data_IF_792974620074
#
_entry.id   IF_792974620074
#
_cell.length_a   1.000
_cell.length_b   1.000
_cell.length_c   1.000
_cell.angle_alpha   90.00
_cell.angle_beta   90.00
_cell.angle_gamma   90.00
#
_symmetry.space_group_name_H-M   'P 1'
#
loop_
_entity.id
_entity.type
_entity.pdbx_description
1 polymer ?
#
# COMPACT_ATOMS: atom_id res chain seq x y z
N UNK A 1 -24.20 6.71 -5.71
CA UNK A 1 -23.16 6.01 -5.30
C UNK A 1 -22.02 5.61 -6.53
N UNK A 2 -22.24 5.96 -7.79
CA UNK A 2 -21.33 6.74 -8.94
C UNK A 2 -20.54 7.51 -8.84
N UNK A 3 -20.95 8.83 -8.66
CA UNK A 3 -20.72 9.96 -7.83
C UNK A 3 -19.52 10.41 -7.70
N UNK A 4 -19.39 9.40 -6.22
CA UNK A 4 -18.04 9.71 -5.81
C UNK A 4 -17.25 9.03 -5.84
N UNK A 5 -17.02 7.75 -7.31
CA UNK A 5 -15.50 7.06 -7.78
C UNK A 5 -15.93 8.07 -8.94
N UNK A 6 -16.77 8.45 -9.76
CA UNK A 6 -16.72 9.31 -11.38
C UNK A 6 -15.57 10.78 -10.51
N UNK A 7 -16.05 11.24 -9.68
CA UNK A 7 -15.08 12.18 -8.56
C UNK A 7 -13.57 12.06 -8.79
N UNK A 8 -13.49 11.06 -7.97
CA UNK A 8 -12.46 10.41 -7.59
C UNK A 8 -11.28 9.93 -8.75
N UNK A 9 -12.12 9.42 -9.98
CA UNK A 9 -11.14 8.84 -11.63
C UNK A 9 -11.18 10.38 -12.21
N UNK A 10 -12.12 11.00 -12.18
CA UNK A 10 -11.98 13.08 -12.27
C UNK A 10 -10.65 13.24 -11.71
N UNK A 11 -10.85 13.52 -10.41
CA UNK A 11 -9.83 13.78 -9.40
C UNK A 11 -8.23 13.34 -9.37
N UNK A 12 -8.13 11.93 -9.38
CA UNK A 12 -6.71 11.63 -10.28
C UNK A 12 -6.70 12.00 -11.78
N UNK A 13 -8.03 12.40 -12.58
CA UNK A 13 -7.72 12.00 -13.62
C UNK A 13 -7.10 14.26 -14.19
N UNK A 14 -7.29 14.57 -12.98
CA UNK A 14 -7.23 16.09 -12.99
C UNK A 14 -6.33 16.89 -12.24
N UNK A 15 -5.44 16.02 -11.49
CA UNK A 15 -4.40 16.37 -10.64
C UNK A 15 -3.00 16.34 -11.62
N UNK A 16 -3.17 15.73 -12.76
CA UNK A 16 -2.73 16.50 -14.06
C UNK A 16 -3.05 17.14 -14.63
N UNK A 17 -2.99 18.79 -14.59
CA UNK A 17 -3.18 19.35 -15.39
C UNK A 17 -2.51 19.21 -16.16
N UNK A 18 -3.04 18.75 -17.37
CA UNK A 18 -1.78 18.97 -18.89
C UNK A 18 -1.45 20.35 -18.97
N UNK A 19 -0.44 20.52 -18.36
CA UNK A 19 0.20 21.27 -18.70
C UNK A 19 0.47 21.43 -20.29
N UNK A 20 -0.15 22.18 -21.30
CA UNK A 20 0.74 22.03 -23.02
C UNK A 20 1.76 21.77 -22.88
N UNK A 21 2.78 20.82 -23.56
CA UNK A 21 3.76 20.57 -24.15
C UNK A 21 5.21 21.04 -23.46
N UNK A 22 5.09 20.58 -21.93
CA UNK A 22 6.76 19.70 -21.11
C UNK A 22 6.28 18.64 -20.83
N UNK A 23 7.32 17.97 -21.75
CA UNK A 23 7.45 16.59 -21.31
C UNK A 23 8.48 16.70 -20.44
N UNK A 24 8.68 16.65 -19.00
CA UNK A 24 9.40 16.47 -18.05
C UNK A 24 9.73 15.02 -18.03
N UNK A 25 11.07 14.99 -18.77
CA UNK A 25 11.75 13.73 -18.77
C UNK A 25 12.11 13.03 -17.59
N UNK A 26 11.54 12.17 -16.50
CA UNK A 26 11.08 12.14 -15.47
C UNK A 26 12.18 11.05 -14.94
N UNK A 27 12.85 10.20 -15.78
CA UNK A 27 13.83 9.17 -16.01
C UNK A 27 15.31 9.36 -16.97
N UNK A 28 16.34 9.14 -15.47
CA UNK A 28 17.45 9.90 -15.87
C UNK A 28 17.71 8.27 -17.54
N UNK A 29 18.33 8.90 -18.78
CA UNK A 29 18.69 7.88 -19.60
C UNK A 29 20.12 7.10 -18.84
N UNK A 30 19.84 6.01 -19.10
CA UNK A 30 21.24 5.38 -18.12
C UNK A 30 21.20 3.88 -19.29
N UNK A 31 22.92 3.95 -19.14
CA UNK A 31 22.77 2.11 -19.39
C UNK A 31 22.93 1.13 -18.42
N UNK A 32 22.84 1.44 -17.10
CA UNK A 32 22.44 0.67 -15.96
C UNK A 32 21.01 0.65 -15.87
N UNK A 33 20.69 -1.03 -15.82
CA UNK A 33 18.94 -1.19 -15.40
C UNK A 33 18.43 -0.25 -14.33
N UNK A 34 17.42 0.05 -14.57
CA UNK A 34 16.13 0.50 -13.21
C UNK A 34 15.90 -0.58 -12.55
N UNK A 35 15.96 -0.80 -11.38
CA UNK A 35 15.10 -1.81 -11.06
C UNK A 35 13.82 -1.16 -10.18
N UNK A 36 12.70 -2.08 -11.03
CA UNK A 36 11.63 -1.75 -9.55
C UNK A 36 11.29 -2.91 -8.72
N UNK A 37 10.77 -3.14 -7.99
CA UNK A 37 10.04 -4.26 -7.02
C UNK A 37 10.81 -5.45 -7.59
N UNK A 38 11.96 -5.67 -7.60
CA UNK A 38 12.79 -7.41 -8.38
C UNK A 38 12.65 -7.42 -9.77
N UNK A 39 12.11 -6.23 -10.61
CA UNK A 39 11.79 -6.56 -12.44
C UNK A 39 13.08 -5.26 -12.38
N UNK A 40 13.94 -5.82 -13.54
CA UNK A 40 15.10 -4.92 -14.45
C UNK A 40 14.76 -4.09 -15.72
N UNK A 41 14.70 -3.05 -15.83
CA UNK A 41 14.27 -2.34 -17.00
C UNK A 41 15.04 -1.12 -17.50
N UNK A 42 15.18 -1.14 -18.51
CA UNK A 42 15.77 -0.50 -19.37
C UNK A 42 15.22 0.81 -19.48
N UNK A 43 16.16 1.94 -19.30
CA UNK A 43 15.42 3.46 -18.98
C UNK A 43 15.62 4.32 -20.74
N UNK A 44 16.53 3.23 -21.78
CA UNK A 44 16.15 3.89 -22.89
C UNK A 44 15.43 3.06 -23.75
N UNK A 45 14.91 1.81 -23.27
CA UNK A 45 13.18 0.82 -24.19
C UNK A 45 12.19 0.69 -23.76
N UNK A 46 12.14 0.67 -22.30
CA UNK A 46 11.36 0.16 -21.88
C UNK A 46 10.39 1.43 -20.35
N UNK A 47 10.40 2.77 -20.97
CA UNK A 47 10.05 4.03 -20.06
C UNK A 47 8.58 3.66 -19.73
N UNK A 48 8.08 3.30 -20.85
CA UNK A 48 6.52 2.81 -20.63
C UNK A 48 5.78 2.07 -19.61
N UNK A 49 6.82 0.81 -19.66
CA UNK A 49 6.46 -0.15 -19.26
C UNK A 49 6.71 0.12 -17.22
N UNK A 50 8.32 1.02 -17.42
CA UNK A 50 8.64 1.54 -16.11
C UNK A 50 7.08 2.11 -15.55
N UNK A 51 6.67 3.16 -16.30
CA UNK A 51 5.52 4.24 -16.18
C UNK A 51 4.24 3.46 -15.65
N UNK A 52 4.00 2.51 -16.53
CA UNK A 52 2.64 1.55 -16.02
C UNK A 52 2.79 0.72 -14.92
N UNK A 53 4.37 0.14 -14.69
CA UNK A 53 4.02 -0.58 -13.28
C UNK A 53 4.52 0.30 -12.31
N UNK A 54 4.79 1.73 -12.05
CA UNK A 54 4.85 2.30 -11.19
C UNK A 54 3.25 3.06 -11.18
N UNK A 55 2.58 3.17 -12.20
CA UNK A 55 1.63 3.86 -11.81
C UNK A 55 0.51 2.79 -11.57
N UNK A 56 0.65 1.54 -11.41
CA UNK A 56 -0.31 0.21 -11.13
C UNK A 56 0.35 -0.25 -9.86
N UNK A 57 0.93 0.73 -8.81
CA UNK A 57 1.07 0.45 -7.39
C UNK A 57 -0.12 1.11 -6.41
N UNK A 58 -0.40 0.64 -5.21
CA UNK A 58 -1.00 1.25 -5.16
C UNK A 58 -0.83 2.40 -4.11
N UNK A 59 -0.66 4.02 -4.60
CA UNK A 59 -0.38 4.63 -4.27
C UNK A 59 -1.06 5.34 -2.59
N UNK A 60 -1.03 5.54 -1.26
CA UNK A 60 -2.17 5.83 -0.32
C UNK A 60 -0.96 6.92 0.17
N UNK A 61 -1.94 8.02 0.40
CA UNK A 61 -1.43 9.12 0.88
C UNK A 61 -2.54 9.81 2.22
N UNK A 62 -1.62 11.28 2.88
CA UNK A 62 -2.69 11.49 3.64
C UNK A 62 -3.91 11.66 3.30
N UNK A 63 -4.85 11.61 4.23
CA UNK A 63 -6.61 11.81 4.11
C UNK A 63 -6.79 12.84 5.32
N UNK A 64 -8.08 13.08 4.47
CA UNK A 64 -8.41 14.33 5.52
C UNK A 64 -10.52 14.23 5.48
N UNK A 65 -11.29 14.34 6.69
CA UNK A 65 -12.67 14.04 7.00
C UNK A 65 -12.86 12.65 6.86
N UNK A 66 -12.34 11.78 6.90
CA UNK A 66 -12.45 10.62 7.84
C UNK A 66 -13.29 10.53 9.46
N UNK A 67 -14.12 9.47 9.67
CA UNK A 67 -14.18 9.25 11.07
C UNK A 67 -13.20 9.52 12.08
N UNK A 68 -13.77 9.82 13.17
CA UNK A 68 -12.48 9.88 14.26
C UNK A 68 -12.04 8.83 14.38
N UNK A 69 -10.44 8.65 14.43
CA UNK A 69 -10.11 7.76 15.32
C UNK A 69 -9.71 7.69 16.60
N UNK A 70 -10.19 6.35 17.57
CA UNK A 70 -9.84 6.64 18.92
C UNK A 70 -11.11 7.59 19.80
N UNK A 71 -12.37 7.31 19.34
CA UNK A 71 -13.37 8.45 19.79
C UNK A 71 -13.89 9.47 19.01
N UNK A 72 -14.52 9.97 19.46
CA UNK A 72 -15.20 11.50 18.53
C UNK A 72 -14.40 12.68 18.90
N UNK A 73 -14.04 13.07 20.02
CA UNK A 73 -12.35 13.80 19.78
C UNK A 73 -11.43 13.67 19.23
N UNK A 74 -11.21 12.45 18.35
CA UNK A 74 -10.22 11.41 17.90
C UNK A 74 -9.93 12.70 16.60
N UNK A 75 -8.52 12.45 15.55
CA UNK A 75 -8.31 12.74 14.91
C UNK A 75 -8.94 13.01 13.58
N UNK A 76 -9.31 13.15 12.71
CA UNK A 76 -10.52 12.94 10.97
C UNK A 76 -9.14 13.70 10.26
N UNK A 77 -7.86 13.50 10.09
CA UNK A 77 -6.92 13.62 9.10
C UNK A 77 -5.74 12.71 9.93
N UNK A 78 -4.85 12.34 8.94
CA UNK A 78 -3.37 12.14 9.55
C UNK A 78 -2.32 12.74 8.78
N UNK A 79 -2.83 13.65 8.29
CA UNK A 79 -1.58 14.85 7.72
C UNK A 79 -0.61 15.37 9.38
N UNK A 80 0.71 15.05 9.09
CA UNK A 80 1.60 15.47 10.06
C UNK A 80 1.87 13.91 11.03
N UNK A 81 1.41 12.86 11.07
CA UNK A 81 1.71 12.09 11.74
C UNK A 81 1.41 10.65 11.20
N UNK A 82 0.58 10.30 10.04
CA UNK A 82 0.06 9.15 9.49
C UNK A 82 1.25 8.37 8.41
N UNK A 83 2.14 9.31 7.73
CA UNK A 83 3.17 8.98 6.79
C UNK A 83 3.87 7.17 7.02
N UNK A 84 4.23 6.55 8.14
CA UNK A 84 4.98 5.77 8.12
C UNK A 84 3.97 4.62 7.80
N UNK A 85 2.42 4.75 8.55
CA UNK A 85 1.25 4.15 8.90
C UNK A 85 1.31 3.84 7.34
N UNK A 86 0.99 4.90 6.47
CA UNK A 86 0.03 4.72 4.25
C UNK A 86 1.42 4.40 3.84
N UNK A 87 2.95 4.86 4.30
CA UNK A 87 3.99 3.54 4.08
C UNK A 87 4.05 1.90 4.21
N UNK A 88 3.35 1.85 5.19
CA UNK A 88 3.07 0.39 5.76
C UNK A 88 1.89 -0.21 5.53
N UNK A 89 0.99 0.70 4.67
CA UNK A 89 -0.53 0.76 3.97
C UNK A 89 0.36 0.05 2.74
N UNK A 90 0.71 0.98 2.00
CA UNK A 90 1.41 0.66 0.52
C UNK A 90 2.31 -0.59 0.15
N UNK A 91 3.14 -1.03 1.16
CA UNK A 91 3.64 -1.81 1.24
C UNK A 91 2.98 -3.43 1.52
N UNK A 92 2.28 -3.32 2.65
CA UNK A 92 1.27 -4.53 2.22
C UNK A 92 0.00 -4.90 1.31
N UNK A 93 -0.36 -3.63 0.43
CA UNK A 93 -1.08 -3.31 -0.68
C UNK A 93 -0.50 -4.26 -1.67
N UNK A 94 0.90 -3.61 -1.72
CA UNK A 94 2.09 -4.01 -3.24
C UNK A 94 2.02 -5.99 -2.78
N UNK A 95 2.49 -6.53 -1.13
CA UNK A 95 2.17 -7.84 -1.27
C UNK A 95 1.15 -8.34 -1.03
N UNK A 96 -0.15 -7.99 -1.14
CA UNK A 96 -1.36 -8.74 -1.49
C UNK A 96 -1.71 -8.62 -2.80
N UNK A 97 -1.55 -7.44 -3.47
CA UNK A 97 -1.65 -7.53 -5.37
C UNK A 97 -0.85 -8.55 -5.98
N UNK A 98 0.65 -8.60 -5.19
CA UNK A 98 0.98 -9.92 -5.73
C UNK A 98 0.42 -11.37 -5.58
N UNK A 99 -0.16 -11.31 -4.60
CA UNK A 99 -0.79 -12.76 -3.86
C UNK A 99 -1.59 -13.29 -4.46
N UNK A 100 -2.68 -11.95 -5.14
CA UNK A 100 -4.39 -12.02 -6.13
C UNK A 100 -4.37 -11.80 -7.08
N UNK A 101 -3.44 -10.79 -7.54
CA UNK A 101 -2.97 -10.71 -8.95
C UNK A 101 -1.95 -10.56 -10.32
N UNK A 102 -0.44 -11.17 -9.07
CA UNK A 102 0.49 -11.32 -9.34
C UNK A 102 1.20 -10.12 -9.76
N UNK A 103 2.39 -10.30 -9.65
CA UNK A 103 3.68 -9.49 -10.33
C UNK A 103 3.79 -8.60 -11.26
N UNK A 104 3.22 -9.49 -12.63
CA UNK A 104 2.75 -8.73 -13.83
C UNK A 104 1.38 -8.24 -14.19
N UNK A 105 0.95 -8.16 -13.44
CA UNK A 105 -0.45 -7.55 -13.17
C UNK A 105 -0.13 -5.90 -13.30
N UNK A 106 -0.99 -5.23 -14.37
CA UNK A 106 -0.73 -3.76 -14.38
C UNK A 106 -2.19 -3.02 -14.27
N UNK A 107 -2.25 -1.82 -13.80
CA UNK A 107 -3.62 -0.96 -13.63
C UNK A 107 -3.89 -0.45 -14.97
N UNK A 108 -4.98 -0.37 -15.33
CA UNK A 108 -5.68 0.14 -16.69
C UNK A 108 -6.74 1.17 -16.01
N UNK A 109 -6.89 2.05 -16.98
CA UNK A 109 -8.24 2.95 -16.72
C UNK A 109 -9.64 2.12 -16.62
N UNK A 110 -9.80 0.83 -16.95
CA UNK A 110 -10.63 0.14 -16.79
C UNK A 110 -10.80 -1.41 -15.98
N UNK A 111 -9.53 -1.43 -14.98
CA UNK A 111 -8.95 -2.14 -13.59
C UNK A 111 -9.98 -1.87 -13.12
N UNK A 112 -10.59 -0.76 -12.55
CA UNK A 112 -11.59 -0.49 -11.44
C UNK A 112 -12.71 -1.13 -12.12
N UNK A 113 -13.25 -1.04 -12.85
CA UNK A 113 -14.67 -1.27 -13.57
C UNK A 113 -14.56 -2.77 -13.60
N UNK A 114 -13.80 -3.48 -13.91
CA UNK A 114 -13.49 -4.97 -14.17
C UNK A 114 -12.83 -5.81 -13.80
N UNK A 115 -11.89 -5.61 -12.80
CA UNK A 115 -11.30 -6.07 -11.98
C UNK A 115 -12.14 -6.28 -10.10
N UNK A 116 -12.81 -7.14 -10.25
CA UNK A 116 -13.70 -7.62 -8.71
C UNK A 116 -12.32 -7.83 -7.95
N UNK A 117 -11.35 -8.09 -7.67
CA UNK A 117 -10.08 -8.48 -7.14
C UNK A 117 -9.58 -7.46 -6.53
N UNK A 118 -8.88 -6.58 -7.96
CA UNK A 118 -8.45 -5.20 -7.31
C UNK A 118 -8.97 -3.91 -6.44
N UNK A 119 -10.95 -4.11 -6.69
CA UNK A 119 -11.84 -3.40 -6.05
C UNK A 119 -11.62 -3.95 -4.73
N UNK A 120 -11.63 -5.13 -4.23
CA UNK A 120 -11.73 -5.83 -2.89
C UNK A 120 -10.21 -5.61 -2.54
N UNK A 121 -9.45 -5.49 -2.75
CA UNK A 121 -8.03 -5.39 -2.60
C UNK A 121 -8.04 -3.62 -2.00
N UNK A 122 -8.49 -2.44 -2.38
CA UNK A 122 -8.77 -1.42 -2.75
C UNK A 122 -9.56 -0.93 -0.95
N UNK A 123 -10.39 -1.78 -1.22
CA UNK A 123 -11.29 -1.57 0.10
C UNK A 123 -10.97 -2.06 1.56
N UNK A 124 -9.45 -2.85 1.41
CA UNK A 124 -8.88 -3.49 2.60
C UNK A 124 -8.38 -2.16 3.44
N UNK A 125 -7.72 -0.75 2.35
CA UNK A 125 -7.54 0.01 2.70
C UNK A 125 -7.82 1.18 3.04
N UNK A 126 -9.30 1.37 3.04
CA UNK A 126 -10.42 2.70 2.68
C UNK A 126 -10.13 3.09 4.05
N UNK A 127 -10.03 4.50 4.30
CA UNK A 127 -10.12 5.40 5.72
C UNK A 127 -11.68 5.09 6.23
N UNK A 128 -11.66 4.02 6.27
CA UNK A 128 -13.12 2.93 7.03
C UNK A 128 -12.70 2.43 8.23
N UNK A 129 -13.38 2.37 9.48
CA UNK A 129 -12.93 1.46 10.53
C UNK A 129 -13.35 -0.03 9.88
N UNK A 130 -14.00 -0.12 9.27
CA UNK A 130 -14.12 -1.42 8.72
C UNK A 130 -13.72 -2.36 8.00
N UNK A 131 -12.90 -1.40 7.36
CA UNK A 131 -11.59 -1.83 6.52
C UNK A 131 -10.63 -2.28 7.10
N UNK A 132 -10.34 -3.49 7.04
CA UNK A 132 -9.15 -4.20 8.02
C UNK A 132 -7.87 -3.41 8.36
N UNK A 133 -7.07 -2.64 7.02
CA UNK A 133 -5.61 -2.42 6.83
C UNK A 133 -6.16 -0.74 6.82
N UNK A 134 -7.35 0.05 7.13
CA UNK A 134 -7.43 1.40 7.46
C UNK A 134 -6.44 1.93 8.17
N UNK A 135 -6.58 3.15 8.52
CA UNK A 135 -5.48 4.21 9.19
C UNK A 135 -6.22 4.12 10.66
N UNK A 136 -7.38 3.88 10.71
CA UNK A 136 -7.88 3.59 11.94
C UNK A 136 -7.91 2.59 12.46
N UNK A 137 -7.75 1.34 11.90
CA UNK A 137 -7.60 0.11 12.30
C UNK A 137 -6.04 -0.19 13.03
N UNK A 138 -5.01 0.38 11.88
CA UNK A 138 -3.27 0.35 12.17
C UNK A 138 -3.25 1.38 13.26
N UNK A 139 -3.38 2.45 13.22
CA UNK A 139 -3.56 3.39 14.30
C UNK A 139 -3.49 3.23 15.89
N UNK A 140 -5.13 2.30 15.60
CA UNK A 140 -5.67 2.13 17.38
C UNK A 140 -5.26 0.77 17.36
N UNK A 141 -4.27 -0.70 16.72
CA UNK A 141 -3.85 -1.21 16.99
C UNK A 141 -2.17 -0.92 17.51
N UNK A 142 -1.46 0.34 17.18
CA UNK A 142 -0.47 0.85 17.92
C UNK A 142 -0.46 0.63 19.53
N UNK A 143 -2.39 1.20 19.34
CA UNK A 143 -2.15 1.92 21.15
C UNK A 143 -1.80 0.45 21.79
N UNK A 144 -2.35 -0.74 21.10
CA UNK A 144 -1.20 -1.85 22.20
C UNK A 144 -0.06 -2.14 22.69
N UNK A 145 0.48 -1.52 21.26
CA UNK A 145 1.74 -1.64 21.85
C UNK A 145 2.88 0.31 22.18
N UNK A 146 2.06 0.49 23.19
CA UNK A 146 2.16 1.89 23.56
C UNK A 146 2.46 3.30 22.81
N UNK A 147 1.75 2.97 21.63
CA UNK A 147 1.69 4.26 20.84
C UNK A 147 0.01 4.79 20.67
N UNK A 148 -0.10 5.98 21.10
CA UNK A 148 -1.03 6.43 21.19
C UNK A 148 -1.51 6.85 19.88
N UNK A 149 -2.96 7.41 19.33
CA UNK A 149 -2.86 7.80 18.05
C UNK A 149 -2.61 9.60 17.58
N UNK A 150 -2.59 9.75 16.72
CA UNK A 150 -2.21 10.76 16.48
C UNK A 150 -0.23 11.00 16.35
N UNK A 151 0.36 9.72 17.17
CA UNK A 151 1.71 9.43 17.10
C UNK A 151 2.68 8.81 16.04
N UNK A 152 3.70 9.70 15.26
CA UNK A 152 4.58 8.39 13.90
C UNK A 152 4.54 7.05 14.63
N UNK A 153 4.97 6.55 13.95
CA UNK A 153 5.47 5.19 14.00
C UNK A 153 6.75 4.97 13.56
N UNK A 154 7.68 4.28 13.83
CA UNK A 154 8.42 3.96 13.54
C UNK A 154 8.13 2.16 12.71
N UNK A 155 9.16 2.33 11.45
CA UNK A 155 9.08 0.54 10.39
C UNK A 155 8.61 -0.15 11.56
N UNK A 156 9.15 -0.99 12.80
CA UNK A 156 8.91 -2.17 13.09
C UNK A 156 7.56 -1.93 13.73
N UNK A 157 7.20 -0.91 14.13
CA UNK A 157 5.90 -0.70 15.25
C UNK A 157 4.57 -0.44 14.07
N UNK A 158 4.80 -0.51 12.92
CA UNK A 158 4.09 -0.59 11.62
C UNK A 158 3.71 -1.77 10.94
N UNK A 159 4.89 -2.49 10.84
CA UNK A 159 5.34 -3.79 10.67
C UNK A 159 4.37 -4.74 11.83
N UNK A 160 4.48 -5.08 12.83
CA UNK A 160 3.64 -5.76 14.00
C UNK A 160 2.59 -5.19 14.15
N UNK A 161 2.10 -4.06 13.60
CA UNK A 161 0.48 -3.44 13.35
C UNK A 161 -0.20 -4.56 12.79
N UNK A 162 0.60 -4.27 11.37
CA UNK A 162 -0.01 -5.13 10.68
C UNK A 162 -0.40 -6.63 10.44
N UNK A 163 0.89 -7.27 10.90
CA UNK A 163 1.27 -8.51 11.65
C UNK A 163 -0.25 -8.74 12.28
N UNK A 164 -0.53 -8.36 13.38
CA UNK A 164 -1.72 -8.54 14.03
C UNK A 164 -3.22 -8.27 13.31
N UNK A 165 -2.99 -7.44 12.46
CA UNK A 165 -4.21 -7.00 11.37
C UNK A 165 -4.46 -8.37 10.92
N UNK A 166 -3.58 -8.72 9.99
CA UNK A 166 -3.67 -9.75 8.63
C UNK A 166 -4.08 -11.19 9.51
N UNK A 167 -4.16 -11.19 10.77
CA UNK A 167 -4.53 -12.12 11.17
C UNK A 167 -5.93 -13.08 11.13
N UNK A 168 -6.66 -11.36 11.23
CA UNK A 168 -7.87 -11.07 11.23
C UNK A 168 -8.74 -11.36 9.95
N UNK A 169 -8.01 -11.29 8.81
CA UNK A 169 -8.35 -10.67 7.59
C UNK A 169 -8.47 -12.10 6.59
N UNK A 170 -9.46 -12.71 6.15
CA UNK A 170 -9.37 -13.64 5.80
C UNK A 170 -9.39 -13.91 3.47
N UNK A 171 -9.68 -12.40 3.14
CA UNK A 171 -9.45 -11.92 2.11
C UNK A 171 -8.46 -11.88 1.34
N UNK A 172 -7.14 -11.59 2.17
CA UNK A 172 -5.45 -11.05 2.20
C UNK A 172 -4.69 -12.43 2.55
N UNK A 173 -5.73 -13.34 3.94
CA UNK A 173 -4.88 -14.54 4.17
C UNK A 173 -3.05 -14.39 3.81
N UNK A 174 -2.67 -13.53 4.63
CA UNK A 174 -1.40 -13.13 4.69
C UNK A 174 -0.79 -13.70 6.29
N UNK A 175 0.20 -15.05 6.20
CA UNK A 175 0.78 -15.18 7.78
C UNK A 175 2.33 -13.86 7.28
N UNK A 176 1.80 -12.92 8.53
CA UNK A 176 3.36 -12.11 8.55
C UNK A 176 4.20 -12.10 9.48
N UNK A 177 5.18 -12.80 9.04
CA UNK A 177 6.40 -12.57 9.97
C UNK A 177 7.56 -11.39 10.16
N UNK A 178 7.84 -10.76 11.35
CA UNK A 178 8.45 -9.43 11.51
C UNK A 178 9.57 -10.41 12.39
N UNK A 179 10.35 -10.62 10.87
CA UNK A 179 11.93 -11.01 11.87
C UNK A 179 12.61 -9.92 12.45
N UNK A 180 13.24 -10.31 13.77
CA UNK A 180 14.07 -9.42 14.52
C UNK A 180 15.13 -9.53 14.60
N UNK A 181 16.08 -8.83 15.42
CA UNK A 181 17.62 -9.26 15.56
C UNK A 181 18.44 -9.55 14.37
N UNK A 182 18.08 -8.93 13.35
CA UNK A 182 18.83 -9.70 12.27
C UNK A 182 18.59 -10.83 11.47
N UNK A 183 18.10 -11.42 12.10
CA UNK A 183 18.31 -12.83 11.89
C UNK A 183 16.80 -13.40 11.47
N UNK A 184 16.89 -14.21 10.39
CA UNK A 184 15.65 -14.72 9.89
C UNK A 184 15.22 -16.77 10.42
N UNK A 185 15.19 -17.42 11.24
CA UNK A 185 14.91 -18.47 11.73
C UNK A 185 14.32 -18.83 10.63
N UNK A 186 14.85 -20.21 9.77
CA UNK A 186 14.15 -20.78 8.73
C UNK A 186 13.95 -22.18 9.61
N UNK A 187 12.79 -22.83 9.66
CA UNK A 187 13.03 -24.05 10.59
C UNK A 187 12.91 -25.39 8.82
N UNK A 188 13.80 -25.94 9.24
CA UNK A 188 13.98 -26.82 7.91
C UNK A 188 15.28 -27.83 8.41
N UNK A 189 15.16 -28.68 9.01
CA UNK A 189 15.43 -30.23 8.58
C UNK A 189 15.93 -31.34 9.79
N UNK A 190 14.79 -31.43 10.23
CA UNK A 190 14.76 -32.73 11.29
C UNK A 190 16.13 -33.91 10.87
N UNK A 191 16.71 -34.00 11.65
CA UNK A 191 18.24 -35.20 11.25
C UNK A 191 17.71 -36.50 11.09
N UNK A 192 17.23 -36.94 9.92
CA UNK A 192 16.58 -38.32 10.06
C UNK A 192 18.24 -38.84 10.91
N UNK A 193 17.67 -39.22 11.91
CA UNK A 193 18.27 -40.89 12.73
C UNK A 193 18.29 -42.09 11.69
N UNK A 194 19.44 -42.02 11.89
CA UNK A 194 19.39 -42.99 10.46
C UNK A 194 19.87 -44.53 11.62
#
# INVERSE_FOLDING_TARGET
>A
MDSYWESMVEATGNSYESGAGVEYDDLPLSDEPLYLLGHAYSTKHDREDIRLDHLSRLWVTYRRDFSPIGGSEGPKSDKGWGCMLRCGQMMLAEAIVRVKLGRAWRWSGESFANDATYRDILRLFEDNKAAPFSIHQIASMGVSDGKPVGQWFGPNTVAQAIRKLSAFDQFANLLVHVALDNTVIIEGSTPQLS
#
